data_IF_207548376377
#
_entry.id   IF_207548376377
#
_cell.length_a   1.000
_cell.length_b   1.000
_cell.length_c   1.000
_cell.angle_alpha   90.00
_cell.angle_beta   90.00
_cell.angle_gamma   90.00
#
_symmetry.space_group_name_H-M   'P 1'
#
loop_
_entity.id
_entity.type
_entity.pdbx_description
1 polymer ?
#
# COMPACT_ATOMS: atom_id res chain seq x y z
N UNK A 1 12.53 8.07 -2.46
CA UNK A 1 11.88 7.04 -2.81
C UNK A 1 10.81 7.06 -1.44
N UNK A 2 9.16 7.33 -1.36
CA UNK A 2 9.01 7.06 -0.16
C UNK A 2 7.98 6.29 -0.21
N UNK A 3 8.66 4.99 0.38
CA UNK A 3 8.14 4.21 1.11
C UNK A 3 6.51 3.86 0.71
N UNK A 4 6.10 2.71 0.13
CA UNK A 4 4.82 2.48 -0.19
C UNK A 4 3.94 2.39 1.01
N UNK A 5 4.77 2.38 2.28
CA UNK A 5 4.34 1.53 3.30
C UNK A 5 3.39 2.61 4.59
N UNK A 6 3.88 4.04 3.99
CA UNK A 6 3.01 4.90 4.64
C UNK A 6 1.42 5.44 3.96
N UNK A 7 1.18 4.38 3.33
CA UNK A 7 -0.06 4.63 2.17
C UNK A 7 -1.08 4.06 3.49
N UNK A 8 -0.33 2.84 3.25
CA UNK A 8 -1.98 1.70 4.50
C UNK A 8 -2.63 1.83 5.44
N UNK A 9 -1.47 2.46 6.69
CA UNK A 9 -1.86 2.65 7.94
C UNK A 9 -2.50 4.17 8.21
N UNK A 10 -3.48 4.38 8.95
CA UNK A 10 -4.65 5.50 9.07
C UNK A 10 -4.03 6.41 9.28
N UNK A 11 -3.37 6.06 10.15
CA UNK A 11 -2.42 6.91 11.09
C UNK A 11 -0.99 8.05 10.63
N UNK A 12 -0.62 7.06 9.90
CA UNK A 12 0.53 7.89 8.55
C UNK A 12 -0.14 8.04 7.21
N UNK A 13 -1.10 7.90 6.70
CA UNK A 13 -2.12 8.23 5.14
C UNK A 13 -2.74 9.45 5.97
N UNK A 14 -2.13 10.95 5.44
CA UNK A 14 -2.82 12.13 5.84
C UNK A 14 -3.22 12.63 4.64
N UNK A 15 -3.86 11.79 3.38
CA UNK A 15 -3.92 12.40 2.04
C UNK A 15 -5.85 12.36 1.98
N UNK A 16 -6.13 13.36 1.63
CA UNK A 16 -7.75 14.09 1.45
C UNK A 16 -8.01 13.52 0.16
N UNK A 17 -7.37 12.90 -0.82
CA UNK A 17 -7.68 12.80 -2.24
C UNK A 17 -7.61 11.33 -2.37
N UNK A 18 -8.17 10.51 -3.50
CA UNK A 18 -8.32 9.01 -3.72
C UNK A 18 -7.70 8.07 -3.34
N UNK A 19 -6.04 8.43 -2.79
CA UNK A 19 -5.09 7.36 -1.92
C UNK A 19 -5.32 7.77 -0.05
N UNK A 20 -6.12 8.63 -0.04
CA UNK A 20 -6.38 8.45 1.89
C UNK A 20 -8.07 8.34 1.96
N UNK A 21 -8.27 8.36 3.76
CA UNK A 21 -9.64 8.25 4.06
C UNK A 21 -9.91 6.62 3.94
N UNK A 22 -11.05 6.27 3.72
CA UNK A 22 -11.24 5.10 4.47
C UNK A 22 -9.88 3.81 3.40
N UNK A 23 -10.30 2.30 3.87
CA UNK A 23 -9.28 1.11 3.55
C UNK A 23 -8.97 1.02 2.13
N UNK A 24 -10.09 0.83 1.30
CA UNK A 24 -9.77 0.74 -0.52
C UNK A 24 -8.75 1.92 -0.70
N UNK A 25 -9.19 3.58 -0.79
CA UNK A 25 -8.14 4.56 -0.98
C UNK A 25 -6.80 4.00 -0.65
N UNK A 26 -6.54 3.72 0.66
CA UNK A 26 -5.34 3.43 1.41
C UNK A 26 -4.23 2.46 0.66
N UNK A 27 -4.95 1.80 0.32
CA UNK A 27 -4.81 0.27 -0.73
C UNK A 27 -4.49 0.33 -2.33
N UNK A 28 -4.90 1.96 -2.18
CA UNK A 28 -5.21 1.99 -3.92
C UNK A 28 -3.71 2.28 -4.38
N UNK A 29 -2.71 3.20 -4.09
CA UNK A 29 -1.29 3.16 -4.37
C UNK A 29 -0.81 1.31 -3.84
N UNK A 30 -0.82 0.70 -3.19
CA UNK A 30 -0.41 -0.74 -3.30
C UNK A 30 -0.45 -1.67 -5.01
N UNK A 31 -1.73 -1.33 -4.52
CA UNK A 31 -2.48 -2.37 -6.14
C UNK A 31 -2.18 -1.23 -7.49
N UNK A 32 -1.83 -0.58 -7.93
CA UNK A 32 -1.10 0.15 -8.88
C UNK A 32 -0.16 0.26 -9.25
N UNK A 33 0.61 0.06 -8.00
CA UNK A 33 2.16 -0.57 -7.78
C UNK A 33 2.25 -2.11 -8.38
N UNK A 34 1.87 -2.68 -7.60
CA UNK A 34 1.87 -4.51 -8.13
C UNK A 34 1.07 -4.70 -9.42
N UNK A 35 0.00 -4.05 -10.01
CA UNK A 35 -0.60 -4.36 -11.41
C UNK A 35 0.53 -3.95 -12.64
N UNK A 36 1.24 -2.95 -12.10
CA UNK A 36 2.39 -1.84 -13.11
C UNK A 36 3.16 -3.29 -12.97
N UNK A 37 3.82 -3.90 -11.79
CA UNK A 37 4.94 -4.54 -11.89
C UNK A 37 4.30 -5.92 -12.31
N UNK A 38 2.90 -6.56 -12.21
CA UNK A 38 2.54 -7.75 -12.86
C UNK A 38 2.81 -7.29 -14.40
N UNK A 39 2.19 -6.26 -14.72
CA UNK A 39 2.04 -6.24 -16.48
C UNK A 39 3.93 -5.69 -17.17
N UNK A 40 4.09 -5.14 -16.56
CA UNK A 40 5.62 -5.82 -16.74
C UNK A 40 6.68 -7.07 -16.82
N UNK A 41 6.28 -8.13 -16.08
CA UNK A 41 7.22 -8.91 -15.72
C UNK A 41 6.18 -10.17 -16.40
N UNK A 42 4.97 -9.81 -16.54
CA UNK A 42 4.56 -11.57 -17.07
C UNK A 42 3.85 -12.62 -16.19
N UNK A 43 3.33 -13.15 -16.41
CA UNK A 43 2.86 -14.34 -15.16
C UNK A 43 3.99 -15.27 -14.66
N UNK A 44 4.71 -15.21 -15.38
CA UNK A 44 5.89 -16.58 -15.03
C UNK A 44 7.03 -15.91 -14.16
N UNK A 45 6.52 -14.80 -13.49
CA UNK A 45 7.80 -13.83 -12.62
C UNK A 45 6.98 -13.85 -11.30
N UNK A 46 7.72 -14.23 -10.21
CA UNK A 46 6.71 -13.98 -9.08
C UNK A 46 6.99 -12.68 -8.65
N UNK A 47 6.26 -12.31 -7.97
CA UNK A 47 6.27 -11.05 -7.06
C UNK A 47 5.80 -10.43 -5.98
N UNK A 48 6.48 -10.62 -5.04
CA UNK A 48 6.36 -10.03 -3.75
C UNK A 48 6.08 -8.94 -2.80
N UNK A 49 5.78 -9.24 -2.05
CA UNK A 49 4.65 -8.21 -1.66
C UNK A 49 5.22 -7.90 -0.20
N UNK A 50 6.22 -7.38 0.47
CA UNK A 50 6.57 -7.27 1.73
C UNK A 50 5.92 -6.03 2.42
N UNK A 51 4.61 -5.88 3.42
CA UNK A 51 4.07 -5.41 3.83
C UNK A 51 4.94 -4.98 5.50
N UNK A 52 5.33 -3.96 6.08
CA UNK A 52 5.76 -3.48 7.26
C UNK A 52 4.58 -4.15 8.47
N UNK A 53 4.42 -4.85 8.79
CA UNK A 53 3.46 -5.39 10.16
C UNK A 53 3.94 -4.34 11.40
N UNK A 54 4.53 -4.18 11.68
CA UNK A 54 4.51 -2.11 12.89
C UNK A 54 3.90 -1.41 12.79
N UNK A 55 3.74 -1.27 11.28
CA UNK A 55 2.38 -0.22 11.18
C UNK A 55 1.42 -0.14 10.98
N UNK A 56 1.16 -1.42 11.24
CA UNK A 56 -0.43 -2.12 11.32
C UNK A 56 -0.54 -2.44 12.54
N UNK A 57 -0.26 -2.41 13.17
CA UNK A 57 -0.74 -2.53 15.24
C UNK A 57 -1.62 -0.94 15.41
N UNK A 58 -2.74 -0.92 15.18
CA UNK A 58 -3.44 -0.30 15.49
C UNK A 58 -3.03 0.70 17.37
N UNK A 59 -2.76 1.33 17.67
CA UNK A 59 -2.32 1.56 18.83
C UNK A 59 -4.13 0.95 19.36
N UNK A 60 -4.40 0.33 20.36
CA UNK A 60 -4.81 0.09 21.20
C UNK A 60 -5.33 0.84 22.39
N UNK A 61 -5.69 2.30 22.49
CA UNK A 61 -6.03 2.86 23.67
C UNK A 61 -7.44 2.44 23.74
#
# INVERSE_FOLDING_TARGET
>A
MQATTNFLPPFTNKHADNYGGIAENRARFLLEVITAVRAATGVDFPVLVRPDAKKFRGHAI
#
